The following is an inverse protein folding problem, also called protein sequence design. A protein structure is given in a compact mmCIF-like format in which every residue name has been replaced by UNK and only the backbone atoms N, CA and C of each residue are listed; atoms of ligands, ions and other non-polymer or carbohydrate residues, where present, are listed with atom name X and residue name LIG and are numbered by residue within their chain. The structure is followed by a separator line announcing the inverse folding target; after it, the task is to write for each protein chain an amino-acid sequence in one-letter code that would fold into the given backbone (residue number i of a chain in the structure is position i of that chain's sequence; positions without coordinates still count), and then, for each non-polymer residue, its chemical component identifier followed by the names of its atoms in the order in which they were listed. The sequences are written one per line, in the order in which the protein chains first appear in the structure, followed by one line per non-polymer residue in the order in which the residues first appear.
data_IF_846698638443
#
_entry.id   IF_846698638443
#
_cell.length_a   1.000
_cell.length_b   1.000
_cell.length_c   1.000
_cell.angle_alpha   90.00
_cell.angle_beta   90.00
_cell.angle_gamma   90.00
#
_symmetry.space_group_name_H-M   'P 1'
#
loop_
_entity.id
_entity.type
_entity.pdbx_description
1 polymer ?
#
# COMPACT_ATOMS: atom_id res chain seq x y z
N UNK A 1 6.70 -12.96 9.05
CA UNK A 1 7.77 -12.02 8.94
C UNK A 1 7.44 -10.93 7.60
N UNK A 2 7.84 -9.93 7.75
CA UNK A 2 7.21 -9.03 6.29
C UNK A 2 8.42 -9.80 5.00
N UNK A 3 7.66 -9.94 3.96
CA UNK A 3 8.73 -9.58 3.07
C UNK A 3 8.57 -8.75 1.95
N UNK A 4 9.48 -7.90 2.57
CA UNK A 4 10.04 -6.90 1.57
C UNK A 4 10.53 -7.02 0.51
N UNK A 5 10.30 -6.61 -0.84
CA UNK A 5 11.30 -6.42 -1.99
C UNK A 5 11.58 -4.95 -2.46
N UNK A 6 13.19 -4.85 -2.18
CA UNK A 6 13.36 -3.41 -2.95
C UNK A 6 13.96 -3.41 -4.22
N UNK A 7 13.35 -2.55 -5.38
CA UNK A 7 13.91 -2.31 -6.66
C UNK A 7 14.53 -1.23 -6.74
N UNK A 8 16.04 -1.21 -7.17
CA UNK A 8 16.83 -0.45 -7.55
C UNK A 8 16.26 0.56 -8.79
N UNK A 9 15.53 -0.29 -9.49
CA UNK A 9 15.31 0.33 -10.66
C UNK A 9 14.04 1.07 -11.04
N UNK A 10 12.94 1.07 -9.74
CA UNK A 10 11.99 1.80 -9.59
C UNK A 10 12.68 3.52 -9.48
N UNK A 11 11.47 4.51 -10.20
CA UNK A 11 11.47 5.87 -9.26
C UNK A 11 10.94 5.97 -8.02
N UNK A 12 10.63 5.35 -7.49
CA UNK A 12 10.45 5.44 -6.33
C UNK A 12 11.30 5.68 -5.38
N UNK A 13 11.79 6.37 -4.46
CA UNK A 13 12.56 6.26 -3.12
C UNK A 13 12.50 4.62 -2.61
N UNK A 14 13.58 4.26 -1.81
CA UNK A 14 13.27 3.13 -1.05
C UNK A 14 12.89 3.75 0.03
N UNK A 15 12.89 4.62 1.03
CA UNK A 15 11.97 4.38 1.71
C UNK A 15 10.64 4.65 1.88
N UNK A 16 10.05 5.20 0.57
CA UNK A 16 8.68 4.96 0.25
C UNK A 16 8.19 3.46 -0.20
N UNK A 17 8.98 3.10 -0.79
CA UNK A 17 9.17 1.23 -1.30
C UNK A 17 8.43 0.86 -0.07
N UNK A 18 9.28 0.83 0.83
CA UNK A 18 9.33 0.34 2.32
C UNK A 18 8.13 0.38 3.19
N UNK A 19 8.24 1.63 2.82
CA UNK A 19 6.58 1.99 3.80
C UNK A 19 5.16 1.59 3.32
N UNK A 20 5.27 1.64 1.88
CA UNK A 20 4.43 1.05 1.48
C UNK A 20 3.82 0.08 1.60
N UNK A 21 5.20 -0.87 1.36
CA UNK A 21 4.71 -2.76 1.64
C UNK A 21 4.50 -3.02 2.97
N UNK A 22 4.89 -2.07 4.10
CA UNK A 22 4.32 -2.03 5.44
C UNK A 22 3.17 -1.86 5.68
N UNK A 23 3.00 -0.72 4.82
CA UNK A 23 1.26 -0.38 4.94
C UNK A 23 0.54 -1.23 4.32
N UNK A 24 0.44 -1.80 3.18
CA UNK A 24 0.12 -2.97 2.52
C UNK A 24 -0.20 -4.21 3.29
N UNK A 25 0.32 -4.58 4.28
CA UNK A 25 0.72 -5.61 5.16
C UNK A 25 -0.24 -5.19 6.38
N UNK A 26 -0.19 -3.79 6.69
CA UNK A 26 -1.14 -3.83 7.86
C UNK A 26 -2.53 -3.94 7.52
N UNK A 27 -2.49 -3.00 5.71
CA UNK A 27 -4.32 -3.01 5.37
C UNK A 27 -4.93 -4.48 5.35
N UNK A 28 -4.14 -5.13 4.62
CA UNK A 28 -4.46 -6.68 4.15
C UNK A 28 -4.32 -7.74 5.68
N UNK A 29 -3.74 -7.49 6.66
CA UNK A 29 -3.98 -8.05 7.65
C UNK A 29 -3.18 -8.91 7.94
N UNK A 30 -2.27 -9.34 7.18
CA UNK A 30 -0.62 -9.65 7.58
C UNK A 30 -0.17 -9.14 8.58
N UNK A 31 -0.30 -8.11 8.89
CA UNK A 31 0.25 -7.83 10.38
C UNK A 31 -1.12 -7.05 11.17
N UNK A 32 -1.19 -7.51 12.75
CA UNK A 32 -2.03 -7.49 12.86
C UNK A 32 -2.13 -6.53 14.27
N UNK A 33 -3.09 -5.34 14.90
CA UNK A 33 -3.39 -5.00 15.63
C UNK A 33 -2.32 -5.22 16.83
N UNK A 34 -1.49 -4.28 17.46
CA UNK A 34 -0.13 -4.51 18.85
C UNK A 34 0.75 -5.80 17.99
N UNK A 35 0.52 -5.83 17.06
CA UNK A 35 2.07 -6.67 16.43
C UNK A 35 3.21 -5.63 16.18
N UNK A 36 4.40 -6.68 16.81
CA UNK A 36 5.85 -5.93 17.07
C UNK A 36 6.44 -5.38 15.57
N UNK A 37 6.46 -4.57 15.63
CA UNK A 37 7.54 -4.23 14.12
C UNK A 37 8.90 -4.67 14.21
N UNK A 38 9.95 -5.26 12.97
CA UNK A 38 11.63 -4.92 13.49
C UNK A 38 11.81 -3.80 13.92
N UNK A 39 12.71 -3.68 15.10
CA UNK A 39 13.89 -2.81 14.79
C UNK A 39 14.28 -2.08 13.75
N UNK A 40 14.28 -0.63 13.46
CA UNK A 40 14.97 0.29 12.86
C UNK A 40 16.19 -0.50 12.29
N UNK A 41 17.33 -1.00 13.03
CA UNK A 41 18.64 -1.51 12.87
C UNK A 41 18.45 -3.30 12.19
N UNK A 42 17.19 -3.95 12.94
CA UNK A 42 17.04 -5.32 12.29
C UNK A 42 16.95 -4.84 11.15
N UNK A 43 15.84 -4.00 10.56
CA UNK A 43 15.19 -4.09 8.92
C UNK A 43 16.14 -3.68 8.30
N UNK A 44 17.03 -2.29 8.76
CA UNK A 44 18.44 -1.77 7.65
C UNK A 44 18.85 -3.30 7.42
N UNK A 45 19.37 -3.81 8.36
CA UNK A 45 20.60 -5.04 7.77
C UNK A 45 19.93 -6.19 7.09
N UNK A 46 18.34 -6.55 7.57
CA UNK A 46 17.79 -7.56 6.55
C UNK A 46 17.96 -7.06 5.28
N UNK A 47 17.53 -5.87 5.06
CA UNK A 47 17.00 -5.37 3.82
C UNK A 47 18.40 -4.92 2.92
N UNK A 48 19.19 -4.62 3.71
CA UNK A 48 20.79 -4.08 3.54
C UNK A 48 20.58 -3.13 2.85
N UNK A 49 20.02 -1.84 3.69
CA UNK A 49 19.66 -0.69 3.34
C UNK A 49 20.12 0.59 4.38
N UNK A 50 20.55 1.73 4.21
CA UNK A 50 20.78 2.64 5.49
C UNK A 50 19.85 2.68 6.35
N UNK A 51 20.27 2.59 7.73
CA UNK A 51 19.83 2.96 8.58
C UNK A 51 18.69 4.52 8.68
N UNK A 52 19.12 5.38 8.06
CA UNK A 52 18.50 6.30 7.76
C UNK A 52 17.37 6.05 7.19
N UNK A 53 17.25 5.67 5.92
CA UNK A 53 16.17 5.11 5.04
C UNK A 53 15.00 4.32 5.76
N UNK A 54 15.48 3.36 6.83
CA UNK A 54 14.95 2.70 7.50
C UNK A 54 13.70 3.24 8.52
N UNK A 55 14.55 4.40 9.03
CA UNK A 55 14.08 5.58 9.88
C UNK A 55 12.59 6.57 9.33
N UNK A 56 13.40 6.53 7.83
CA UNK A 56 12.22 7.35 7.30
C UNK A 56 11.25 7.07 6.97
N UNK A 57 10.96 5.82 6.60
CA UNK A 57 9.93 5.01 6.66
C UNK A 57 9.15 4.71 7.33
N UNK A 58 9.68 4.63 8.99
CA UNK A 58 8.66 4.37 10.05
C UNK A 58 7.80 5.76 10.28
N UNK A 59 8.85 6.84 9.83
CA UNK A 59 8.27 8.53 10.31
C UNK A 59 7.02 8.43 9.66
N UNK A 60 6.71 8.01 8.27
CA UNK A 60 5.90 8.10 7.15
C UNK A 60 4.61 7.41 8.07
N UNK A 61 4.99 6.03 8.75
CA UNK A 61 3.96 5.48 9.00
C UNK A 61 3.43 5.76 10.52
N UNK A 62 4.58 6.54 10.73
CA UNK A 62 3.99 7.11 12.36
C UNK A 62 3.02 8.48 12.21
N UNK A 63 3.41 9.27 11.27
CA UNK A 63 2.61 10.22 10.65
C UNK A 63 1.56 9.92 10.20
N UNK A 64 1.14 8.79 9.56
CA UNK A 64 0.08 8.53 8.92
C UNK A 64 -1.08 7.21 10.13
N UNK A 65 -0.39 7.37 11.11
CA UNK A 65 -1.12 7.02 12.33
C UNK A 65 -1.34 5.50 12.15
N UNK A 66 -0.33 4.65 10.92
CA UNK A 66 -0.66 3.43 11.28
C UNK A 66 0.04 2.51 11.80
N UNK A 67 1.39 2.77 13.11
CA UNK A 67 1.75 2.65 13.70
C UNK A 67 1.81 3.60 14.78
N UNK A 68 2.40 2.38 16.02
CA UNK A 68 2.65 3.92 17.30
C UNK A 68 4.06 2.89 17.98
N UNK A 69 4.70 4.11 18.59
CA UNK A 69 6.29 4.01 18.98
C UNK A 69 5.96 3.50 20.83
N UNK A 70 6.56 2.86 21.26
CA UNK A 70 6.66 2.70 22.39
C UNK A 70 8.10 2.79 23.35
N UNK A 71 8.66 3.81 22.79
CA UNK A 71 9.81 4.26 24.03
C UNK A 71 10.54 3.21 23.38
N UNK A 72 11.89 2.59 24.43
CA UNK A 72 12.54 1.88 24.18
C UNK A 72 12.34 0.31 23.50
N UNK A 73 10.95 0.25 23.92
CA UNK A 73 10.36 -1.30 23.69
C UNK A 73 10.54 -1.39 21.96
N UNK A 74 9.84 -0.35 21.68
CA UNK A 74 9.76 -0.44 20.21
C UNK A 74 8.77 0.27 18.77
N UNK A 75 8.49 -0.01 18.24
CA UNK A 75 7.25 0.09 17.00
C UNK A 75 6.07 -1.06 17.01
N UNK A 76 4.98 -0.85 16.72
CA UNK A 76 3.75 -1.89 16.96
C UNK A 76 2.09 -1.20 15.79
N UNK A 77 2.03 -1.82 15.55
CA UNK A 77 1.23 -1.95 14.28
C UNK A 77 -0.41 -1.02 15.43
N UNK A 78 -0.65 -0.02 14.96
CA UNK A 78 -1.60 0.64 15.45
C UNK A 78 -3.27 0.19 15.76
N UNK A 79 -4.26 0.37 16.21
CA UNK A 79 -5.56 0.06 16.22
C UNK A 79 -5.90 0.60 14.99
N UNK A 80 -6.39 0.61 13.87
CA UNK A 80 -6.79 0.51 12.54
C UNK A 80 -8.32 0.59 12.40
N UNK A 81 -9.36 1.70 11.79
CA UNK A 81 -10.32 1.61 11.38
C UNK A 81 -10.43 0.66 9.84
N UNK A 82 -10.27 -0.33 9.62
CA UNK A 82 -9.89 -1.21 8.57
C UNK A 82 -11.40 -0.32 7.26
N UNK A 83 -12.51 -0.09 7.74
CA UNK A 83 -13.63 0.20 7.17
C UNK A 83 -13.55 1.54 6.80
N UNK A 84 -12.86 2.21 7.73
CA UNK A 84 -12.67 3.91 7.29
C UNK A 84 -11.43 4.41 6.35
N UNK A 85 -10.68 3.50 6.53
CA UNK A 85 -9.47 3.11 5.64
C UNK A 85 -9.53 2.53 4.30
N UNK A 86 -10.47 2.00 3.85
CA UNK A 86 -11.64 1.21 2.58
C UNK A 86 -12.02 2.15 2.29
N UNK A 87 -12.83 2.79 3.05
CA UNK A 87 -13.74 4.12 2.39
C UNK A 87 -12.76 4.82 1.68
N UNK A 88 -11.68 5.61 2.48
CA UNK A 88 -10.87 6.63 1.94
C UNK A 88 -9.95 5.88 0.59
N UNK A 89 -9.87 4.72 0.41
CA UNK A 89 -9.34 3.82 -0.55
C UNK A 89 -10.03 3.91 -1.76
N UNK A 90 -11.31 3.75 -1.72
CA UNK A 90 -12.71 3.74 -2.57
C UNK A 90 -12.34 5.24 -3.09
N UNK A 91 -12.64 6.13 -2.66
CA UNK A 91 -12.29 7.64 -3.27
C UNK A 91 -11.50 7.76 -4.17
N UNK A 92 -9.96 7.24 -2.84
CA UNK A 92 -9.08 7.36 -3.66
C UNK A 92 -9.01 6.90 -5.58
N UNK A 93 -9.30 5.99 -5.37
CA UNK A 93 -9.67 4.74 -6.71
C UNK A 93 -10.39 5.56 -7.61
N UNK A 94 -11.80 5.77 -6.79
CA UNK A 94 -12.70 6.52 -7.45
C UNK A 94 -12.23 7.94 -8.51
N UNK A 95 -11.85 8.66 -8.47
CA UNK A 95 -10.78 9.56 -8.61
C UNK A 95 -9.91 9.44 -9.77
N UNK A 96 -9.38 8.55 -9.85
CA UNK A 96 -8.39 7.35 -11.18
C UNK A 96 -8.74 7.31 -11.80
N UNK A 97 -9.94 6.23 -11.12
CA UNK A 97 -11.33 5.61 -12.71
C UNK A 97 -11.84 6.51 -13.40
N UNK A 98 -12.44 7.96 -12.67
CA UNK A 98 -12.68 8.98 -13.45
C UNK A 98 -11.76 9.88 -14.60
N UNK A 99 -10.82 9.63 -14.15
CA UNK A 99 -10.00 10.21 -14.77
C UNK A 99 -9.33 9.64 -16.15
N UNK A 100 -9.54 8.00 -16.24
CA UNK A 100 -8.75 7.48 -17.36
C UNK A 100 -10.19 7.15 -17.79
N UNK A 101 -11.92 7.19 -17.36
CA UNK A 101 -12.77 7.13 -17.87
C UNK A 101 -12.89 8.54 -18.88
N UNK A 102 -12.74 9.70 -18.62
CA UNK A 102 -12.71 10.73 -19.16
C UNK A 102 -11.92 11.07 -20.43
N UNK A 103 -10.48 10.00 -20.05
CA UNK A 103 -9.67 10.08 -21.37
C UNK A 103 -10.21 9.08 -22.11
N UNK A 104 -10.52 8.28 -21.91
CA UNK A 104 -11.12 7.29 -22.84
C UNK A 104 -12.58 7.96 -24.06
N UNK A 105 -13.32 9.04 -23.28
CA UNK A 105 -13.92 9.54 -23.64
C UNK A 105 -13.77 10.50 -24.81
N UNK A 106 -12.59 10.98 -24.65
CA UNK A 106 -11.85 12.16 -25.34
C UNK A 106 -11.26 10.96 -26.52
N UNK A 107 -11.02 10.01 -26.59
CA UNK A 107 -10.18 9.35 -27.49
C UNK A 107 -11.16 8.95 -28.29
N UNK A 108 -12.69 8.77 -28.24
CA UNK A 108 -13.62 8.84 -28.97
C UNK A 108 -14.43 7.33 -28.81
N UNK A 109 -14.28 6.85 -27.57
CA UNK A 109 -15.14 5.73 -26.66
C UNK A 109 -16.09 5.91 -26.44
N UNK A 110 -17.43 5.51 -26.49
CA UNK A 110 -18.31 5.44 -26.32
C UNK A 110 -18.70 5.12 -24.73
N UNK A 111 -19.80 5.04 -23.80
CA UNK A 111 -19.59 4.75 -22.54
C UNK A 111 -19.78 2.83 -22.80
N UNK A 112 -20.57 2.09 -23.78
CA UNK A 112 -20.94 0.95 -24.17
C UNK A 112 -19.62 0.54 -24.32
N UNK A 113 -18.48 1.08 -24.68
CA UNK A 113 -17.25 0.76 -24.95
C UNK A 113 -16.51 0.89 -23.56
N UNK A 114 -16.85 1.56 -22.46
CA UNK A 114 -16.05 1.53 -21.60
C UNK A 114 -16.90 0.40 -20.76
N UNK A 115 -18.05 0.22 -20.80
CA UNK A 115 -18.70 -0.73 -19.97
C UNK A 115 -17.92 -2.04 -20.35
N UNK A 116 -17.71 -2.35 -21.62
CA UNK A 116 -17.10 -3.66 -22.29
C UNK A 116 -16.06 -3.73 -22.08
N UNK A 117 -15.08 -2.66 -21.71
CA UNK A 117 -13.56 -2.98 -21.32
C UNK A 117 -13.82 -3.38 -19.67
N UNK A 118 -14.62 -2.74 -19.00
CA UNK A 118 -14.63 -2.77 -17.09
C UNK A 118 -15.15 -4.11 -17.12
N UNK A 119 -16.01 -4.47 -17.57
CA UNK A 119 -16.76 -6.18 -17.81
C UNK A 119 -15.25 -6.74 -17.93
N UNK A 120 -15.05 -6.93 -18.90
CA UNK A 120 -13.86 -7.31 -19.02
C UNK A 120 -12.55 -7.44 -18.37
N UNK A 121 -12.22 -6.51 -17.86
CA UNK A 121 -11.46 -6.43 -16.85
C UNK A 121 -11.91 -7.35 -15.32
N UNK A 122 -12.70 -7.26 -14.89
CA UNK A 122 -13.13 -7.86 -13.81
C UNK A 122 -13.91 -9.11 -13.98
N UNK A 123 -14.44 -9.50 -15.30
CA UNK A 123 -14.32 -11.15 -15.88
C UNK A 123 -13.25 -12.00 -15.47
N UNK A 124 -12.14 -11.00 -16.03
CA UNK A 124 -10.51 -11.77 -15.86
C UNK A 124 -10.00 -11.60 -14.03
N UNK A 125 -10.02 -10.93 -13.29
CA UNK A 125 -10.19 -10.60 -12.12
C UNK A 125 -11.10 -11.81 -11.35
N UNK A 126 -12.05 -12.35 -11.54
CA UNK A 126 -13.04 -13.17 -11.09
C UNK A 126 -12.06 -14.62 -11.55
N UNK A 127 -11.86 -14.78 -12.76
CA UNK A 127 -10.81 -16.05 -12.89
C UNK A 127 -9.75 -16.26 -12.09
N UNK A 128 -8.98 -15.27 -12.21
CA UNK A 128 -8.09 -15.25 -11.02
C UNK A 128 -8.13 -15.95 -9.81
N UNK A 129 -9.52 -15.32 -9.26
CA UNK A 129 -9.89 -15.87 -8.00
C UNK A 129 -10.87 -17.05 -7.49
N UNK A 130 -10.81 -17.61 -8.85
CA UNK A 130 -11.17 -18.72 -8.59
C UNK A 130 -10.41 -20.01 -8.88
N UNK A 131 -9.33 -19.51 -8.94
CA UNK A 131 -8.35 -20.77 -9.20
C UNK A 131 -7.47 -20.97 -7.56
#
# INVERSE_FOLDING_TARGET
MMDIKISNMSSVPIYQQVATQIKNSILNGSLKCNDQLPSIRSLSKELEVGIITVKKSYEVLLQEELIYSKGAVGYFVNDIDLDTVLSIKKEEYLVELKEIIDRAINDGLNIEDIKDIVDKVLEEKIYDKSE
#
